data_IF_004958118249
#
_entry.id   IF_004958118249
#
_cell.length_a   1.000
_cell.length_b   1.000
_cell.length_c   1.000
_cell.angle_alpha   90.00
_cell.angle_beta   90.00
_cell.angle_gamma   90.00
#
_symmetry.space_group_name_H-M   'P 1'
#
loop_
_entity.id
_entity.type
_entity.pdbx_description
1 polymer ?
#
# COMPACT_ATOMS: atom_id res chain seq x y z
N UNK A 1 -27.87 33.75 8.64
CA UNK A 1 -26.64 33.02 9.33
C UNK A 1 -26.18 33.36 11.05
N UNK A 2 -26.52 34.59 11.29
CA UNK A 2 -26.00 34.97 12.61
C UNK A 2 -26.94 34.81 13.92
N UNK A 3 -28.35 34.28 13.65
CA UNK A 3 -29.22 33.61 14.45
C UNK A 3 -29.31 32.52 14.98
N UNK A 4 -28.78 31.50 13.72
CA UNK A 4 -27.99 30.14 14.18
C UNK A 4 -26.77 30.14 15.06
N UNK A 5 -26.22 30.83 14.89
CA UNK A 5 -24.36 30.52 15.79
C UNK A 5 -25.08 30.86 17.23
N UNK A 6 -25.61 32.54 17.15
CA UNK A 6 -26.19 32.55 18.79
C UNK A 6 -26.78 32.12 19.30
N UNK A 7 -27.85 30.80 18.51
CA UNK A 7 -28.42 29.66 19.73
C UNK A 7 -27.83 28.64 19.85
N UNK A 8 -26.51 28.25 18.92
CA UNK A 8 -25.89 27.09 19.52
C UNK A 8 -24.70 27.49 20.79
N UNK A 9 -24.45 28.91 20.34
CA UNK A 9 -23.16 29.06 21.47
C UNK A 9 -24.28 29.62 22.95
N UNK A 10 -25.23 29.70 22.64
CA UNK A 10 -26.34 29.85 23.98
C UNK A 10 -26.62 28.44 24.84
N UNK A 11 -26.63 27.14 23.72
CA UNK A 11 -26.80 26.22 24.12
C UNK A 11 -25.58 25.43 24.93
N UNK A 12 -24.72 25.76 24.32
CA UNK A 12 -22.92 25.39 25.04
C UNK A 12 -22.73 25.81 26.32
N UNK A 13 -23.25 27.10 26.33
CA UNK A 13 -23.32 27.85 27.79
C UNK A 13 -23.82 27.34 28.75
N UNK A 14 -24.99 26.93 28.62
CA UNK A 14 -25.89 26.33 29.14
C UNK A 14 -25.99 24.87 29.39
N UNK A 15 -25.45 24.06 29.08
CA UNK A 15 -25.04 22.65 29.27
C UNK A 15 -23.64 22.22 28.57
N UNK A 16 -22.33 22.71 29.41
CA UNK A 16 -20.76 22.46 29.27
C UNK A 16 -20.54 20.75 28.94
N UNK A 17 -21.12 20.38 29.88
CA UNK A 17 -20.93 18.61 29.62
C UNK A 17 -21.58 17.93 28.70
N UNK A 18 -22.49 18.63 28.25
CA UNK A 18 -23.18 18.02 27.02
C UNK A 18 -22.45 18.13 25.82
N UNK A 19 -22.02 19.59 25.82
CA UNK A 19 -21.34 19.85 24.79
C UNK A 19 -20.33 19.14 24.40
N UNK A 20 -19.56 19.25 25.26
CA UNK A 20 -17.65 18.53 25.73
C UNK A 20 -18.56 16.89 25.05
N UNK A 21 -19.43 16.42 25.72
CA UNK A 21 -19.56 14.97 25.16
C UNK A 21 -20.09 14.66 23.97
N UNK A 22 -20.67 16.11 23.33
CA UNK A 22 -21.26 15.71 21.46
C UNK A 22 -19.77 15.86 21.15
N UNK A 23 -19.03 16.71 21.20
CA UNK A 23 -18.02 16.91 20.41
C UNK A 23 -17.17 15.79 20.25
N UNK A 24 -16.81 14.99 21.82
CA UNK A 24 -16.02 14.22 21.97
C UNK A 24 -17.08 13.01 21.05
N UNK A 25 -18.19 12.23 20.94
CA UNK A 25 -18.67 11.71 20.30
C UNK A 25 -18.64 11.93 18.58
N UNK A 26 -18.61 13.22 18.13
CA UNK A 26 -18.22 14.02 16.76
C UNK A 26 -17.16 13.15 16.55
N UNK A 27 -15.87 13.86 17.75
CA UNK A 27 -14.50 13.43 17.06
C UNK A 27 -13.85 12.15 17.18
N UNK A 28 -14.74 11.19 17.67
CA UNK A 28 -14.78 9.33 17.17
C UNK A 28 -15.82 8.88 16.34
N UNK A 29 -16.80 9.47 16.00
CA UNK A 29 -17.51 9.43 14.66
C UNK A 29 -16.78 9.71 13.60
N UNK A 30 -15.95 10.85 13.61
CA UNK A 30 -14.66 11.15 12.87
C UNK A 30 -14.20 10.72 12.25
N UNK A 31 -13.37 9.88 13.31
CA UNK A 31 -12.30 9.51 13.33
C UNK A 31 -12.38 7.60 12.61
N UNK A 32 -13.60 6.70 13.24
CA UNK A 32 -14.22 6.05 12.88
C UNK A 32 -14.46 5.89 11.48
N UNK A 33 -15.29 6.84 10.81
CA UNK A 33 -15.38 7.32 9.65
C UNK A 33 -14.54 7.43 8.58
N UNK A 34 -13.21 8.19 9.02
CA UNK A 34 -12.32 8.09 8.02
C UNK A 34 -11.41 7.14 8.06
N UNK A 35 -11.08 6.23 9.14
CA UNK A 35 -10.64 4.44 8.98
C UNK A 35 -11.97 3.88 7.80
N UNK A 36 -12.78 3.94 7.80
CA UNK A 36 -13.62 3.11 7.11
C UNK A 36 -13.50 4.16 5.37
N UNK A 37 -13.26 5.15 5.66
CA UNK A 37 -13.32 6.07 3.96
C UNK A 37 -11.59 5.21 3.51
N UNK A 38 -11.20 5.31 4.40
CA UNK A 38 -9.12 4.79 4.33
C UNK A 38 -9.56 3.60 3.76
N UNK A 39 -10.00 2.43 3.57
CA UNK A 39 -10.15 0.85 3.56
C UNK A 39 -10.87 1.08 2.21
N UNK A 40 -11.55 2.18 1.76
CA UNK A 40 -11.72 1.71 0.10
C UNK A 40 -10.97 3.03 -0.89
N UNK A 41 -10.04 2.29 -1.52
CA UNK A 41 -8.59 2.97 -2.38
C UNK A 41 -9.27 3.87 -3.43
N UNK A 42 -11.07 3.45 -3.68
CA UNK A 42 -11.74 4.24 -5.00
C UNK A 42 -11.99 5.54 -4.23
N UNK A 43 -12.59 5.73 -3.35
CA UNK A 43 -12.77 7.07 -2.39
C UNK A 43 -11.83 7.68 -1.68
N UNK A 44 -10.88 7.06 -0.76
CA UNK A 44 -9.44 7.63 -0.37
C UNK A 44 -8.54 8.29 -1.00
N UNK A 45 -8.23 7.21 -2.30
CA UNK A 45 -7.09 7.86 -2.97
C UNK A 45 -7.17 8.15 -4.82
N UNK A 46 -7.78 7.49 -5.44
CA UNK A 46 -8.09 7.66 -6.56
C UNK A 46 -8.23 9.44 -6.95
N UNK A 47 -8.86 9.63 -6.31
CA UNK A 47 -9.30 11.26 -6.26
C UNK A 47 -7.74 12.36 -6.69
N UNK A 48 -6.88 11.57 -6.00
CA UNK A 48 -5.65 12.02 -6.78
C UNK A 48 -5.30 11.70 -7.88
N UNK A 49 -4.89 12.13 -9.25
CA UNK A 49 -4.85 11.50 -10.33
C UNK A 49 -2.88 11.10 -10.49
N UNK A 50 -2.36 11.48 -9.34
CA UNK A 50 -0.93 10.37 -9.37
C UNK A 50 -0.96 9.54 -8.80
N UNK A 51 -2.64 9.02 -8.15
CA UNK A 51 -2.93 7.76 -7.40
C UNK A 51 -3.72 6.64 -8.24
N UNK A 52 -4.15 7.29 -9.37
CA UNK A 52 -5.15 6.73 -9.95
C UNK A 52 -4.62 5.40 -11.11
N UNK A 53 -3.41 5.84 -11.37
CA UNK A 53 -2.46 4.35 -11.93
C UNK A 53 -2.44 2.97 -10.71
N UNK A 54 -2.02 3.17 -9.43
CA UNK A 54 -1.47 2.65 -8.51
C UNK A 54 -3.01 1.87 -8.33
N UNK A 55 -4.27 2.52 -8.11
CA UNK A 55 -5.63 1.79 -8.02
C UNK A 55 -5.67 1.14 -9.05
N UNK A 56 -5.92 1.52 -9.97
CA UNK A 56 -6.00 0.52 -11.08
C UNK A 56 -5.33 -1.09 -10.98
N UNK A 57 -3.63 -0.76 -10.63
CA UNK A 57 -3.09 -1.43 -10.74
C UNK A 57 -3.55 -2.67 -9.75
N UNK A 58 -4.06 -2.43 -8.39
CA UNK A 58 -4.81 -2.93 -7.56
C UNK A 58 -5.81 -3.72 -7.59
N UNK A 59 -6.83 -3.28 -8.76
CA UNK A 59 -7.45 -3.63 -9.03
C UNK A 59 -7.82 -4.47 -10.32
N UNK A 60 -7.20 -4.32 -11.08
CA UNK A 60 -7.28 -5.26 -12.56
C UNK A 60 -5.82 -5.80 -12.75
N UNK A 61 -4.94 -5.17 -12.40
CA UNK A 61 -3.30 -5.36 -13.12
C UNK A 61 -2.97 -6.75 -12.29
N UNK A 62 -1.85 -6.92 -13.69
CA UNK A 62 -0.92 -8.38 -13.48
C UNK A 62 0.47 -8.01 -12.11
N UNK A 63 -0.09 -7.62 -10.90
CA UNK A 63 0.84 -7.36 -9.93
C UNK A 63 0.80 -7.51 -8.75
N UNK A 64 1.95 -7.56 -7.71
CA UNK A 64 1.73 -7.89 -6.46
C UNK A 64 0.16 -7.55 -5.55
N UNK A 65 0.42 -6.32 -5.83
CA UNK A 65 -0.69 -5.18 -4.74
C UNK A 65 -2.05 -6.04 -5.66
N UNK A 66 -2.25 -6.68 -6.81
CA UNK A 66 -3.86 -7.30 -6.85
C UNK A 66 -3.48 -8.86 -6.48
N UNK A 67 -2.84 -9.22 -6.25
CA UNK A 67 -2.72 -10.74 -5.61
C UNK A 67 -3.18 -10.12 -4.00
N UNK A 68 -2.16 -8.84 -3.24
CA UNK A 68 -2.80 -8.82 -2.29
C UNK A 68 -4.30 -8.27 -1.53
N UNK A 69 -4.58 -7.66 -3.22
CA UNK A 69 -6.12 -7.39 -3.21
C UNK A 69 -7.09 -8.49 -3.19
N UNK A 70 -6.62 -9.87 -3.97
CA UNK A 70 -7.67 -10.65 -4.10
C UNK A 70 -7.43 -11.59 -2.34
N UNK A 71 -6.42 -10.98 -1.81
CA UNK A 71 -6.66 -11.89 -0.54
C UNK A 71 -6.39 -10.99 0.65
N UNK A 72 -7.25 -9.69 0.43
CA UNK A 72 -8.42 -8.85 1.20
C UNK A 72 -7.08 -7.89 1.94
N UNK A 73 -5.70 -7.88 2.05
CA UNK A 73 -4.83 -7.17 2.47
C UNK A 73 -5.53 -5.18 1.38
N UNK A 74 -5.32 -4.28 2.18
CA UNK A 74 -5.63 -2.93 2.09
C UNK A 74 -4.63 -2.19 1.63
N UNK A 75 -4.70 -1.08 0.77
CA UNK A 75 -3.64 -0.18 0.96
C UNK A 75 -2.24 0.24 2.13
N UNK A 76 -3.69 0.41 3.16
CA UNK A 76 -3.40 0.35 4.30
C UNK A 76 -2.51 0.01 5.12
N UNK A 77 -2.94 -1.61 5.00
CA UNK A 77 -1.65 -2.38 5.50
C UNK A 77 -0.12 -2.38 5.40
N UNK A 78 0.14 -2.13 4.09
CA UNK A 78 1.13 -1.63 3.78
C UNK A 78 1.97 -0.39 3.61
N UNK A 79 0.56 1.11 3.75
CA UNK A 79 1.53 2.12 3.99
C UNK A 79 0.60 2.88 4.99
N UNK A 80 1.35 2.07 6.02
CA UNK A 80 0.72 2.51 7.48
C UNK A 80 2.01 4.28 7.53
N UNK A 81 0.51 5.07 7.09
CA UNK A 81 1.42 6.57 7.49
C UNK A 81 0.56 7.05 8.77
N UNK A 82 1.37 7.48 9.40
CA UNK A 82 1.31 8.52 10.60
C UNK A 82 -0.44 9.79 10.51
N UNK A 83 -0.73 10.05 10.84
CA UNK A 83 -1.32 11.41 10.73
C UNK A 83 -0.64 12.53 10.43
N UNK A 84 0.49 12.74 11.00
CA UNK A 84 1.63 13.50 10.32
C UNK A 84 2.23 13.63 8.80
N UNK A 85 2.11 12.46 8.28
CA UNK A 85 2.60 12.20 7.21
C UNK A 85 1.37 12.26 6.13
N UNK A 86 0.41 11.78 6.44
CA UNK A 86 -0.77 12.23 5.83
C UNK A 86 -1.09 14.15 5.71
N UNK A 87 -1.00 14.86 6.55
CA UNK A 87 -1.31 16.00 6.49
C UNK A 87 0.21 16.89 5.61
N UNK A 88 1.25 15.82 5.72
CA UNK A 88 2.06 16.25 5.03
C UNK A 88 2.21 15.96 3.63
N UNK A 89 1.60 15.25 3.20
CA UNK A 89 1.28 14.37 1.74
C UNK A 89 -0.56 15.30 1.25
N UNK A 90 -0.72 15.46 2.01
CA UNK A 90 -1.92 16.84 1.51
C UNK A 90 -1.31 17.97 1.44
N UNK A 91 -0.48 18.50 2.15
CA UNK A 91 0.06 19.99 2.41
C UNK A 91 0.24 19.89 0.66
N UNK A 92 1.39 18.74 0.10
CA UNK A 92 2.37 18.94 -1.11
C UNK A 92 1.26 18.76 -1.69
N UNK A 93 0.13 17.67 -2.08
CA UNK A 93 -0.70 17.74 -2.66
C UNK A 93 -1.48 18.86 -3.14
N UNK A 94 -1.86 20.08 -2.64
CA UNK A 94 -1.89 21.20 -2.72
C UNK A 94 -1.30 22.01 -2.95
N UNK A 95 -0.25 22.23 -2.64
CA UNK A 95 0.80 23.44 -2.95
C UNK A 95 1.14 23.07 -4.47
N UNK A 96 0.83 21.41 -4.96
CA UNK A 96 1.62 21.06 -5.96
C UNK A 96 3.17 20.82 -6.02
N UNK A 97 3.44 20.30 -4.35
CA UNK A 97 5.09 20.31 -4.49
C UNK A 97 5.17 18.73 -4.33
N UNK A 98 4.87 17.77 -5.23
CA UNK A 98 5.32 16.37 -5.07
C UNK A 98 5.66 15.84 -6.67
N UNK A 99 6.09 14.92 -6.80
CA UNK A 99 6.88 13.85 -8.06
C UNK A 99 5.85 13.13 -8.76
N UNK A 100 5.65 13.61 -9.84
CA UNK A 100 5.05 12.93 -10.65
C UNK A 100 5.83 11.88 -11.63
N UNK A 101 5.60 9.95 -11.59
CA UNK A 101 5.33 9.81 -10.60
C UNK A 101 6.38 9.32 -9.17
N UNK A 102 5.00 9.47 -8.07
CA UNK A 102 5.73 9.33 -7.00
C UNK A 102 7.12 8.37 -6.88
N UNK A 103 7.98 8.86 -5.82
CA UNK A 103 8.85 8.28 -5.45
C UNK A 103 8.74 6.89 -5.08
N UNK A 104 9.50 5.77 -5.77
CA UNK A 104 9.47 4.63 -5.12
C UNK A 104 9.98 4.58 -3.35
N UNK A 105 9.12 3.72 -2.88
CA UNK A 105 9.27 3.75 -1.01
C UNK A 105 10.39 2.73 -1.26
N UNK A 106 11.06 2.48 -0.58
CA UNK A 106 11.89 1.43 0.35
C UNK A 106 11.68 0.67 1.24
N UNK A 107 11.01 -1.05 1.36
CA UNK A 107 10.17 -1.27 2.55
C UNK A 107 11.45 -2.46 3.01
N UNK A 108 11.24 -2.46 4.20
CA UNK A 108 12.08 -3.40 5.06
C UNK A 108 11.36 -4.71 5.28
N UNK A 109 12.50 -5.95 5.11
CA UNK A 109 11.31 -7.28 5.08
C UNK A 109 10.69 -7.30 6.62
N UNK A 110 10.77 -6.56 7.44
CA UNK A 110 9.86 -6.57 8.76
C UNK A 110 8.33 -6.16 8.03
N UNK A 111 8.01 -5.40 6.86
CA UNK A 111 6.86 -5.12 6.34
C UNK A 111 5.97 -6.05 6.14
N UNK A 112 6.73 -7.10 5.10
CA UNK A 112 6.28 -8.29 4.34
C UNK A 112 5.93 -9.68 5.69
N UNK A 113 7.14 -9.88 6.55
CA UNK A 113 7.73 -10.69 7.65
C UNK A 113 6.13 -10.77 9.08
N UNK A 114 5.48 -9.62 8.51
CA UNK A 114 4.07 -8.82 9.47
C UNK A 114 2.94 -9.94 9.46
N UNK A 115 3.18 -10.98 7.97
CA UNK A 115 2.29 -11.86 7.63
C UNK A 115 2.63 -13.17 6.79
N UNK A 116 3.94 -12.76 6.34
CA UNK A 116 4.48 -14.09 5.63
C UNK A 116 5.82 -14.70 6.30
N UNK A 117 5.50 -16.26 7.00
CA UNK A 117 6.67 -16.83 8.09
C UNK A 117 7.47 -16.99 6.85
N UNK A 118 8.86 -16.55 6.86
CA UNK A 118 10.11 -16.97 6.19
C UNK A 118 10.05 -18.59 5.45
N UNK A 119 10.30 -19.03 7.38
CA UNK A 119 10.55 -20.13 6.59
C UNK A 119 8.94 -21.26 6.45
N UNK A 120 7.98 -20.85 6.44
CA UNK A 120 7.22 -21.72 5.19
C UNK A 120 7.37 -21.18 3.49
N UNK A 121 7.86 -19.85 3.67
CA UNK A 121 8.02 -18.95 2.23
C UNK A 121 9.12 -20.00 1.69
N UNK A 122 10.64 -20.56 2.20
CA UNK A 122 11.52 -21.77 2.09
C UNK A 122 10.99 -22.65 1.68
N UNK A 123 10.34 -23.28 2.57
CA UNK A 123 9.35 -24.37 2.76
C UNK A 123 8.63 -24.78 1.02
N UNK A 124 7.59 -23.63 0.71
CA UNK A 124 7.07 -23.90 -0.34
C UNK A 124 8.01 -23.43 -1.82
N UNK A 125 9.34 -22.57 -1.60
CA UNK A 125 9.81 -22.29 -2.69
C UNK A 125 11.08 -23.03 -2.80
N UNK A 126 10.98 -24.28 -2.37
CA UNK A 126 12.44 -25.65 -2.42
C UNK A 126 12.32 -26.21 -3.68
N UNK A 127 12.34 -25.44 -4.91
CA UNK A 127 12.58 -26.39 -6.27
C UNK A 127 13.57 -27.54 -6.55
N UNK A 128 13.49 -28.57 -7.29
CA UNK A 128 14.84 -29.32 -7.80
C UNK A 128 16.01 -28.64 -8.15
N UNK A 129 15.66 -27.59 -8.46
CA UNK A 129 16.72 -26.28 -8.77
C UNK A 129 17.68 -25.85 -7.88
N UNK A 130 16.74 -25.66 -6.89
CA UNK A 130 17.65 -24.56 -5.90
C UNK A 130 16.30 -23.58 -5.00
N UNK A 131 16.17 -23.02 -4.00
CA UNK A 131 15.42 -22.29 -4.02
C UNK A 131 15.77 -20.86 -3.53
N UNK A 132 14.96 -20.20 -4.41
CA UNK A 132 15.22 -18.62 -4.62
C UNK A 132 15.61 -17.65 -3.01
N UNK A 133 14.54 -18.50 -2.44
CA UNK A 133 14.57 -18.02 -0.70
C UNK A 133 15.91 -18.53 0.60
N UNK A 134 16.52 -19.12 0.24
CA UNK A 134 17.62 -20.00 0.37
C UNK A 134 19.27 -19.82 -0.51
N UNK A 135 19.14 -18.68 -1.07
CA UNK A 135 20.19 -18.95 -2.42
C UNK A 135 21.40 -18.22 -1.32
N UNK A 136 22.60 -18.47 -2.67
CA UNK A 136 23.78 -18.25 -2.29
C UNK A 136 24.38 -16.36 -2.24
N UNK A 137 22.83 -15.43 -2.61
CA UNK A 137 23.02 -14.23 -2.48
C UNK A 137 23.33 -13.92 -0.89
N UNK A 138 22.95 -14.48 -0.17
CA UNK A 138 22.64 -13.92 1.08
C UNK A 138 21.60 -14.20 1.71
N UNK A 139 21.56 -12.50 2.84
CA UNK A 139 20.33 -12.20 3.14
C UNK A 139 19.84 -11.39 1.90
N UNK A 140 18.60 -11.58 1.88
CA UNK A 140 17.60 -11.19 0.53
C UNK A 140 16.69 -10.23 1.04
N UNK A 141 16.37 -8.98 0.73
CA UNK A 141 15.46 -8.07 0.59
C UNK A 141 14.37 -7.77 0.24
N UNK A 142 12.74 -8.73 0.68
CA UNK A 142 11.99 -9.30 -0.19
C UNK A 142 11.81 -7.88 -1.44
N UNK A 143 11.91 -6.82 -1.22
CA UNK A 143 11.51 -5.55 -2.37
C UNK A 143 12.17 -5.82 -3.36
N UNK A 144 13.56 -6.18 -3.39
CA UNK A 144 14.76 -6.32 -4.61
C UNK A 144 13.80 -7.47 -5.68
N UNK A 145 13.31 -8.12 -5.01
CA UNK A 145 12.45 -9.22 -6.47
C UNK A 145 10.77 -8.93 -6.12
N UNK A 146 10.01 -8.83 -4.91
CA UNK A 146 9.13 -8.17 -5.34
C UNK A 146 8.66 -7.33 -5.51
N UNK A 147 8.07 -6.57 -6.28
CA UNK A 147 7.73 -5.03 -6.59
C UNK A 147 5.75 -5.13 -6.49
N UNK A 148 5.63 -4.03 -5.62
CA UNK A 148 4.08 -3.83 -5.41
C UNK A 148 3.03 -3.61 -6.59
N UNK A 149 3.68 -2.23 -7.43
CA UNK A 149 2.79 -1.43 -8.13
C UNK A 149 3.55 -1.95 -9.58
N UNK A 150 4.75 -2.62 -9.76
CA UNK A 150 4.87 -3.22 -11.03
C UNK A 150 5.11 -4.45 -10.99
N UNK A 151 5.62 -5.28 -12.15
CA UNK A 151 5.64 -6.53 -12.09
C UNK A 151 7.03 -7.11 -11.94
N UNK A 152 6.79 -7.99 -10.37
CA UNK A 152 8.37 -8.69 -9.96
C UNK A 152 9.33 -9.09 -10.86
N UNK A 153 10.53 -8.70 -10.50
CA UNK A 153 11.86 -9.43 -11.26
C UNK A 153 12.55 -10.44 -10.28
N UNK A 154 12.47 -11.31 -10.61
CA UNK A 154 13.83 -12.88 -10.17
C UNK A 154 15.01 -12.00 -10.61
N UNK A 155 15.52 -11.95 -9.16
CA UNK A 155 17.33 -11.58 -9.69
C UNK A 155 18.40 -12.79 -10.49
N UNK A 156 17.71 -13.96 -10.16
CA UNK A 156 18.28 -15.13 -10.49
C UNK A 156 18.57 -15.31 -11.91
N UNK A 157 17.21 -14.65 -12.80
CA UNK A 157 17.29 -14.93 -14.41
C UNK A 157 18.65 -14.45 -14.72
N UNK A 158 19.41 -13.47 -13.68
CA UNK A 158 20.28 -12.62 -14.40
C UNK A 158 21.58 -13.52 -14.88
N UNK A 159 21.83 -14.69 -14.37
CA UNK A 159 22.84 -15.82 -14.38
C UNK A 159 22.27 -17.27 -15.12
N UNK A 160 20.95 -17.67 -13.89
CA UNK A 160 20.12 -18.79 -14.01
C UNK A 160 18.98 -18.94 -14.90
N UNK A 161 18.61 -20.25 -15.02
CA UNK A 161 17.74 -20.28 -16.41
C UNK A 161 16.97 -21.95 -15.85
N UNK A 162 17.07 -21.78 -14.56
CA UNK A 162 15.70 -22.53 -13.79
C UNK A 162 14.45 -22.71 -14.37
N UNK A 163 13.93 -24.30 -14.62
CA UNK A 163 12.65 -24.28 -14.90
C UNK A 163 11.52 -23.68 -14.28
N UNK A 164 11.60 -23.04 -12.91
CA UNK A 164 10.57 -22.88 -12.24
C UNK A 164 10.86 -21.08 -12.36
N UNK A 165 11.94 -21.19 -13.11
CA UNK A 165 11.89 -19.27 -13.53
C UNK A 165 11.10 -18.77 -14.94
N UNK A 166 10.68 -19.91 -15.79
CA UNK A 166 10.00 -19.90 -17.07
C UNK A 166 8.87 -20.23 -16.69
N UNK A 167 8.56 -20.72 -15.62
CA UNK A 167 6.95 -21.09 -15.02
C UNK A 167 6.53 -19.81 -14.10
N UNK A 168 7.07 -18.69 -14.08
CA UNK A 168 6.55 -17.54 -12.88
C UNK A 168 5.55 -17.08 -13.45
N UNK A 169 4.40 -17.21 -12.74
CA UNK A 169 3.31 -16.40 -12.49
C UNK A 169 2.85 -14.47 -13.72
N UNK A 170 1.90 -14.49 -13.76
CA UNK A 170 1.74 -13.53 -14.37
C UNK A 170 2.21 -11.73 -14.10
N UNK A 171 1.90 -12.03 -12.89
CA UNK A 171 2.71 -10.65 -11.95
C UNK A 171 4.21 -10.74 -11.78
N UNK A 172 4.89 -11.68 -12.26
CA UNK A 172 6.65 -11.52 -12.76
C UNK A 172 6.85 -11.11 -14.21
N UNK A 173 8.01 -9.89 -14.39
CA UNK A 173 8.85 -10.32 -15.69
C UNK A 173 9.22 -11.08 -16.55
N UNK A 174 8.71 -11.53 -17.52
CA UNK A 174 9.02 -12.84 -17.94
C UNK A 174 11.05 -12.48 -19.18
N UNK A 175 11.90 -13.46 -19.05
CA UNK A 175 13.20 -13.54 -19.99
C UNK A 175 13.03 -12.59 -21.33
N UNK A 176 11.37 -13.18 -22.27
CA UNK A 176 11.21 -12.81 -23.08
C UNK A 176 10.57 -10.83 -23.20
N UNK A 177 10.27 -10.74 -22.03
CA UNK A 177 9.65 -9.05 -21.81
C UNK A 177 11.08 -8.42 -21.67
N UNK A 178 11.60 -8.61 -20.91
CA UNK A 178 12.93 -7.30 -21.13
C UNK A 178 14.05 -7.51 -22.54
N UNK A 179 13.46 -8.41 -23.56
CA UNK A 179 14.32 -8.40 -24.38
C UNK A 179 13.45 -7.31 -25.65
N UNK A 180 12.34 -7.45 -25.60
CA UNK A 180 11.20 -6.30 -26.27
C UNK A 180 11.19 -4.91 -26.08
N UNK A 181 11.86 -4.45 -24.98
CA UNK A 181 11.88 -3.47 -24.50
C UNK A 181 13.03 -2.66 -24.58
N UNK A 182 13.70 -2.83 -25.66
CA UNK A 182 15.51 -2.03 -25.50
C UNK A 182 14.71 -1.21 -27.21
#
# INVERSE_FOLDING_TARGET
>A
MKSRFAKILGFIKKRPLASLAGLFVAGVLGIVLMHQVEAVPQVACSPCHVMEPYVQGYHDGDILAHKHAEAGVACIDCHDNGIEDKVQETVWYITDDFDDPPQKRAFDNEMCTKCHSVSDIVAKTNYPEGNPHDSHLGDLVCSDCHYSHEKSKAACQKCHNFEFLQNLPAEWERKADSQNSK
#
